data_IF_522114111950
#
_entry.id   IF_522114111950
#
_cell.length_a   1.000
_cell.length_b   1.000
_cell.length_c   1.000
_cell.angle_alpha   90.00
_cell.angle_beta   90.00
_cell.angle_gamma   90.00
#
_symmetry.space_group_name_H-M   'P 1'
#
loop_
_entity.id
_entity.type
_entity.pdbx_description
1 polymer ?
#
# COMPACT_ATOMS: atom_id res chain seq x y z
N UNK A 1 -19.04 -46.54 13.75
CA UNK A 1 -19.76 -44.71 13.48
C UNK A 1 -17.87 -44.11 12.98
N UNK A 2 -17.57 -44.14 11.84
CA UNK A 2 -16.56 -43.72 11.32
C UNK A 2 -16.59 -42.17 11.74
N UNK A 3 -15.60 -42.08 12.45
CA UNK A 3 -16.00 -40.12 12.49
C UNK A 3 -14.75 -39.86 11.49
N UNK A 4 -15.33 -39.31 10.88
CA UNK A 4 -14.96 -37.83 9.94
C UNK A 4 -13.26 -37.86 10.04
N UNK A 5 -12.29 -38.33 9.84
CA UNK A 5 -11.20 -38.62 9.34
C UNK A 5 -10.38 -37.23 8.78
N UNK A 6 -11.07 -37.32 7.13
CA UNK A 6 -10.52 -36.44 6.90
C UNK A 6 -10.81 -34.77 6.84
N UNK A 7 -12.46 -34.66 7.12
CA UNK A 7 -12.42 -33.27 8.09
C UNK A 7 -11.41 -32.49 9.14
N UNK A 8 -11.54 -33.80 10.03
CA UNK A 8 -10.54 -33.08 11.03
C UNK A 8 -8.82 -33.02 10.60
N UNK A 9 -8.86 -33.64 9.81
CA UNK A 9 -7.27 -33.56 8.39
C UNK A 9 -7.29 -31.77 7.93
N UNK A 10 -8.83 -32.36 7.07
CA UNK A 10 -8.32 -30.82 6.82
C UNK A 10 -8.65 -29.67 7.93
N UNK A 11 -9.11 -29.30 8.45
CA UNK A 11 -9.47 -28.26 10.25
C UNK A 11 -8.17 -28.35 10.62
N UNK A 12 -7.11 -29.30 10.70
CA UNK A 12 -5.90 -29.26 11.21
C UNK A 12 -5.25 -28.42 10.27
N UNK A 13 -4.77 -28.67 9.01
CA UNK A 13 -4.24 -27.73 7.90
C UNK A 13 -5.08 -26.38 7.24
N UNK A 14 -6.23 -25.80 7.63
CA UNK A 14 -6.81 -24.93 7.56
C UNK A 14 -6.18 -22.97 7.74
N UNK A 15 -5.82 -23.57 8.89
CA UNK A 15 -5.03 -22.34 9.19
C UNK A 15 -3.47 -22.39 8.76
N UNK A 16 -3.29 -23.38 8.05
CA UNK A 16 -1.51 -23.59 7.69
C UNK A 16 -1.75 -23.02 6.15
N UNK A 17 -0.77 -22.11 6.17
CA UNK A 17 -0.54 -20.88 4.86
C UNK A 17 0.27 -20.13 4.97
N UNK A 18 0.73 -19.60 3.99
CA UNK A 18 2.10 -18.17 3.78
C UNK A 18 0.70 -16.85 3.06
N UNK A 19 1.57 -15.83 3.81
CA UNK A 19 0.13 -14.73 3.81
C UNK A 19 1.21 -13.79 3.24
N UNK A 20 0.39 -13.04 2.25
CA UNK A 20 0.91 -11.51 1.82
C UNK A 20 -0.01 -10.54 2.01
N UNK A 21 -0.06 -9.31 2.37
CA UNK A 21 -0.69 -8.27 1.90
C UNK A 21 -0.50 -6.89 1.02
N UNK A 22 -0.79 -6.26 0.43
CA UNK A 22 -0.79 -5.40 -0.50
C UNK A 22 -1.93 -4.06 0.20
N UNK A 23 -1.73 -3.16 0.09
CA UNK A 23 -2.73 -1.83 0.49
C UNK A 23 -2.08 -0.69 -0.34
N UNK A 24 -3.27 -0.18 -0.93
CA UNK A 24 -3.12 1.03 -1.68
C UNK A 24 -3.60 2.26 -0.98
N UNK A 25 -3.13 3.68 -1.23
CA UNK A 25 -3.63 4.88 -0.58
C UNK A 25 -3.18 6.25 -0.81
N UNK A 26 -4.28 7.26 -1.21
CA UNK A 26 -3.70 7.84 -2.41
C UNK A 26 -3.68 9.35 -0.77
N UNK A 27 -2.37 10.12 -0.87
CA UNK A 27 -1.95 10.81 -0.03
C UNK A 27 -2.96 12.71 -0.22
N UNK A 28 -3.08 12.67 0.88
CA UNK A 28 -3.78 13.95 0.72
C UNK A 28 -3.35 14.97 1.67
N UNK A 29 -3.60 16.48 1.46
CA UNK A 29 -3.24 17.29 1.69
C UNK A 29 -4.39 17.36 3.29
N UNK A 30 -4.24 18.52 4.07
CA UNK A 30 -4.84 19.01 5.33
C UNK A 30 -6.33 19.56 4.72
N UNK A 31 -6.39 19.58 3.84
CA UNK A 31 -7.72 19.66 3.23
C UNK A 31 -8.71 18.98 2.10
N UNK A 32 -7.94 17.36 2.34
CA UNK A 32 -8.78 16.52 1.82
C UNK A 32 -7.95 16.22 0.57
N UNK A 33 -7.68 17.29 -0.29
CA UNK A 33 -7.24 17.27 -1.60
C UNK A 33 -5.60 16.49 -1.83
N UNK A 34 -6.02 15.94 -3.02
CA UNK A 34 -4.83 15.37 -3.57
C UNK A 34 -3.42 15.51 -3.38
N UNK A 35 -2.54 15.27 -2.69
CA UNK A 35 -1.28 15.91 -2.59
C UNK A 35 -0.41 15.73 -4.05
N UNK A 36 0.42 17.17 -3.95
CA UNK A 36 1.10 17.54 -4.74
C UNK A 36 2.92 17.42 -4.90
N UNK A 37 3.38 16.58 -3.75
CA UNK A 37 4.40 16.14 -3.28
C UNK A 37 4.95 15.14 -3.89
N UNK A 38 6.41 14.94 -3.99
CA UNK A 38 6.68 14.06 -4.92
C UNK A 38 7.08 12.82 -3.58
N UNK A 39 6.76 11.43 -4.30
CA UNK A 39 7.22 10.17 -3.39
C UNK A 39 8.07 10.42 -2.27
N UNK A 40 7.52 9.88 -0.96
CA UNK A 40 8.45 10.53 -0.02
C UNK A 40 9.27 9.23 0.70
N UNK A 41 8.93 8.38 -0.38
CA UNK A 41 10.19 6.90 0.49
C UNK A 41 10.64 6.61 -0.21
N UNK A 42 11.60 6.96 -1.31
CA UNK A 42 12.58 7.14 -1.95
C UNK A 42 11.92 5.50 -2.45
N UNK A 43 13.29 4.51 -2.83
CA UNK A 43 13.81 3.47 -2.81
C UNK A 43 13.35 2.19 -1.74
N UNK A 44 12.20 2.62 -1.05
CA UNK A 44 11.85 1.14 -0.17
C UNK A 44 10.98 0.19 -0.41
N UNK A 45 11.75 -0.72 -0.31
CA UNK A 45 10.83 -1.83 -1.07
C UNK A 45 9.79 -2.38 -0.10
N UNK A 46 9.05 -2.06 0.96
CA UNK A 46 7.80 -2.44 1.63
C UNK A 46 6.51 -1.18 1.41
N UNK A 47 7.30 -0.06 0.43
CA UNK A 47 6.43 1.28 0.39
C UNK A 47 6.92 1.80 -0.71
N UNK A 48 6.15 1.61 -2.17
CA UNK A 48 6.16 1.98 -2.94
C UNK A 48 5.10 3.19 -3.29
N UNK A 49 4.71 3.31 -4.91
CA UNK A 49 4.13 3.93 -5.49
C UNK A 49 3.23 2.85 -6.14
N UNK A 50 2.11 3.11 -6.37
CA UNK A 50 1.04 2.55 -7.61
C UNK A 50 0.90 3.25 -8.95
N UNK A 51 -0.33 3.26 -9.43
CA UNK A 51 -0.34 4.20 -10.73
C UNK A 51 -0.01 5.94 -10.45
N UNK A 52 -0.30 6.60 -9.54
CA UNK A 52 0.15 7.97 -9.52
C UNK A 52 1.39 7.99 -8.28
N UNK A 53 2.00 9.16 -8.44
CA UNK A 53 2.99 9.71 -7.77
C UNK A 53 2.47 9.98 -6.28
N UNK A 54 1.03 10.28 -6.20
CA UNK A 54 0.84 10.27 -4.71
C UNK A 54 -0.17 9.03 -4.25
N UNK A 55 -0.12 8.04 -4.94
CA UNK A 55 -0.67 6.60 -4.69
C UNK A 55 0.38 5.73 -4.07
N UNK A 56 0.75 5.70 -2.36
CA UNK A 56 1.27 4.73 -1.81
C UNK A 56 0.77 3.78 -1.59
N UNK A 57 1.47 2.30 -1.82
CA UNK A 57 1.68 1.24 -1.78
C UNK A 57 2.27 0.48 -0.77
N UNK A 58 1.51 0.18 0.09
CA UNK A 58 2.08 -0.92 1.04
C UNK A 58 2.17 -2.14 0.95
N UNK A 59 3.31 -2.86 0.35
CA UNK A 59 3.66 -4.29 0.65
C UNK A 59 3.98 -5.04 1.80
N UNK A 60 3.72 -6.06 2.14
CA UNK A 60 4.21 -7.14 3.23
C UNK A 60 5.05 -8.09 3.12
N UNK A 61 6.27 -8.24 3.59
CA UNK A 61 7.15 -9.73 3.30
C UNK A 61 5.85 -10.64 3.23
N UNK A 62 6.17 -12.15 3.10
CA UNK A 62 5.35 -13.08 3.40
C UNK A 62 5.45 -13.45 4.97
N UNK A 63 4.51 -13.89 5.49
CA UNK A 63 4.15 -14.13 7.05
C UNK A 63 3.54 -15.33 6.75
N UNK A 64 3.82 -16.24 8.20
CA UNK A 64 3.48 -17.60 8.39
C UNK A 64 2.74 -17.81 9.61
N UNK A 65 1.50 -16.73 9.61
CA UNK A 65 0.48 -16.21 10.61
C UNK A 65 0.08 -15.17 10.65
N UNK A 66 -1.17 -15.22 11.11
CA UNK A 66 -2.29 -13.88 10.76
C UNK A 66 -1.82 -12.61 11.42
N UNK A 67 -1.24 -13.42 12.86
CA UNK A 67 -0.68 -12.52 13.85
C UNK A 67 0.60 -11.72 13.50
N UNK A 68 1.24 -12.19 12.86
CA UNK A 68 2.80 -11.52 12.06
C UNK A 68 2.55 -10.45 11.40
N UNK A 69 1.47 -11.60 10.15
CA UNK A 69 1.21 -10.06 9.10
C UNK A 69 0.46 -8.97 9.82
N UNK A 70 -0.57 -8.96 10.25
CA UNK A 70 -1.11 -7.95 11.22
C UNK A 70 -0.08 -6.93 11.89
N UNK A 71 0.98 -7.46 12.70
CA UNK A 71 1.85 -6.42 13.06
C UNK A 71 2.79 -5.96 12.44
N UNK A 72 2.51 -6.57 10.81
CA UNK A 72 3.77 -5.95 10.06
C UNK A 72 3.18 -4.94 8.95
N UNK A 73 1.55 -5.08 8.86
CA UNK A 73 0.34 -3.94 8.18
C UNK A 73 0.92 -2.84 8.99
N UNK A 74 0.62 -3.21 11.01
CA UNK A 74 0.73 -2.01 11.52
C UNK A 74 1.92 -1.22 11.81
N UNK A 75 2.99 -1.67 11.80
CA UNK A 75 4.27 -1.49 11.69
C UNK A 75 4.31 -0.17 10.45
N UNK A 76 3.92 -1.21 8.73
CA UNK A 76 4.24 -0.36 7.87
C UNK A 76 3.27 0.47 7.72
N UNK A 77 2.01 0.41 8.34
CA UNK A 77 1.05 1.83 8.11
C UNK A 77 1.87 2.66 8.54
N UNK A 78 2.30 2.50 10.29
CA UNK A 78 2.58 3.51 10.79
C UNK A 78 3.72 4.59 10.44
N UNK A 79 4.96 3.72 10.47
CA UNK A 79 5.89 4.66 9.08
C UNK A 79 5.40 5.26 7.88
N UNK A 80 4.45 4.92 7.40
CA UNK A 80 3.50 5.85 6.78
C UNK A 80 3.53 6.90 6.77
N UNK A 81 2.13 6.79 8.03
CA UNK A 81 1.62 8.25 8.93
C UNK A 81 2.56 9.10 9.17
N UNK A 82 3.37 8.50 10.35
CA UNK A 82 4.38 9.37 10.87
C UNK A 82 5.31 10.04 9.24
N UNK A 83 5.70 9.57 8.39
CA UNK A 83 6.61 10.55 7.09
C UNK A 83 5.59 11.09 6.98
N UNK A 84 4.48 11.02 6.86
CA UNK A 84 3.48 11.89 6.45
C UNK A 84 3.19 13.17 7.19
N UNK A 85 3.07 12.82 8.10
CA UNK A 85 2.98 13.67 9.29
C UNK A 85 4.37 14.39 9.42
N UNK A 86 5.77 14.26 8.82
CA UNK A 86 7.21 14.82 8.87
C UNK A 86 7.72 15.33 7.85
N UNK A 87 6.56 15.71 6.70
CA UNK A 87 7.58 16.32 5.39
C UNK A 87 7.81 17.64 5.51
N UNK A 88 8.78 18.47 5.04
CA UNK A 88 8.89 19.55 5.16
C UNK A 88 8.30 20.07 4.33
N UNK A 89 7.85 19.60 3.24
CA UNK A 89 6.54 20.33 2.21
C UNK A 89 4.79 20.41 2.71
N UNK A 90 4.83 19.88 4.39
CA UNK A 90 3.64 20.12 5.34
C UNK A 90 3.12 19.02 5.24
N UNK A 91 1.97 18.48 6.34
CA UNK A 91 1.50 17.67 6.83
C UNK A 91 0.86 16.85 5.70
N UNK A 92 0.59 16.06 5.11
CA UNK A 92 -0.20 15.20 4.70
C UNK A 92 -0.87 14.19 5.77
N UNK A 93 -2.04 13.23 4.80
CA UNK A 93 -2.60 12.09 5.19
C UNK A 93 -2.59 11.00 4.18
N UNK A 94 -3.08 10.00 4.94
CA UNK A 94 -3.13 8.64 4.19
C UNK A 94 -5.08 8.73 3.49
N UNK A 95 -5.67 8.75 2.47
CA UNK A 95 -7.02 8.83 2.44
C UNK A 95 -7.63 6.73 2.82
N UNK A 96 -8.37 7.14 3.75
CA UNK A 96 -9.09 5.86 3.84
C UNK A 96 -10.37 5.04 3.46
N UNK A 97 -10.48 6.00 2.40
CA UNK A 97 -11.37 5.14 1.41
C UNK A 97 -10.88 4.67 -0.23
N UNK A 98 -11.01 3.82 -0.18
CA UNK A 98 -11.14 3.10 -1.92
C UNK A 98 -11.76 3.98 -2.97
N UNK A 99 -12.77 4.40 -3.09
CA UNK A 99 -13.31 5.59 -3.90
C UNK A 99 -12.09 7.18 -3.46
N UNK A 100 -11.87 7.59 -4.82
CA UNK A 100 -10.94 9.07 -4.12
C UNK A 100 -11.55 10.00 -3.78
N UNK A 101 -11.26 10.93 -2.97
CA UNK A 101 -11.52 12.42 -2.71
C UNK A 101 -11.87 12.74 -3.82
N UNK A 102 -12.67 14.17 -3.75
CA UNK A 102 -13.00 15.47 -5.26
C UNK A 102 -11.66 15.37 -6.03
N UNK A 103 -11.86 14.89 -7.17
CA UNK A 103 -10.96 15.25 -8.48
C UNK A 103 -11.29 16.58 -9.03
N UNK A 104 -10.69 17.61 -9.13
CA UNK A 104 -11.48 18.56 -9.78
C UNK A 104 -10.98 18.83 -11.28
N UNK A 105 -9.89 18.27 -11.67
CA UNK A 105 -9.34 17.70 -12.62
C UNK A 105 -8.35 17.15 -12.96
N UNK A 106 -8.33 16.32 -14.46
CA UNK A 106 -7.53 15.30 -14.70
C UNK A 106 -5.78 15.72 -14.30
N UNK A 107 -5.85 17.33 -14.66
CA UNK A 107 -4.58 17.45 -14.12
C UNK A 107 -4.00 17.13 -12.72
N UNK A 108 -4.89 16.81 -11.86
CA UNK A 108 -4.67 16.70 -10.18
C UNK A 108 -3.79 15.24 -10.23
N UNK A 109 -4.22 14.31 -11.08
CA UNK A 109 -3.63 13.01 -11.44
C UNK A 109 -2.12 12.59 -12.13
N UNK A 110 -1.27 13.02 -11.79
CA UNK A 110 -0.11 12.64 -11.06
C UNK A 110 0.54 11.02 -11.49
N UNK A 111 0.86 10.75 -12.54
CA UNK A 111 1.69 9.73 -13.21
C UNK A 111 2.65 9.46 -12.38
N UNK A 112 2.78 8.06 -11.37
CA UNK A 112 3.89 7.71 -10.92
C UNK A 112 5.46 7.99 -11.53
N UNK A 113 6.56 8.67 -11.37
CA UNK A 113 7.55 9.13 -11.46
C UNK A 113 8.77 8.39 -10.75
N UNK A 114 9.04 7.29 -11.50
CA UNK A 114 10.68 6.65 -11.57
C UNK A 114 11.30 6.94 -12.45
N UNK A 115 13.08 7.08 -11.33
CA UNK A 115 13.83 7.31 -12.15
C UNK A 115 14.63 6.76 -11.82
N UNK A 116 16.10 6.55 -13.12
CA UNK A 116 17.15 5.66 -12.82
C UNK A 116 16.68 4.07 -13.31
N UNK A 117 17.07 3.21 -12.78
CA UNK A 117 16.50 1.81 -12.66
C UNK A 117 15.01 0.80 -12.67
N UNK A 118 14.11 1.92 -12.11
CA UNK A 118 12.85 1.82 -12.11
C UNK A 118 11.99 2.38 -13.22
N UNK A 119 12.63 3.08 -14.40
CA UNK A 119 12.28 3.67 -15.46
C UNK A 119 11.48 3.25 -16.14
N UNK A 120 11.28 1.80 -16.54
CA UNK A 120 10.88 1.02 -17.08
C UNK A 120 9.19 1.02 -16.64
N UNK A 121 9.19 1.31 -15.20
CA UNK A 121 7.82 0.69 -14.71
C UNK A 121 6.89 1.91 -15.03
N UNK A 122 7.05 3.47 -15.62
CA UNK A 122 6.72 4.15 -15.88
C UNK A 122 5.86 3.83 -17.17
N UNK A 123 6.35 3.35 -18.11
CA UNK A 123 5.74 2.71 -19.30
C UNK A 123 4.89 1.60 -19.08
N UNK A 124 4.82 0.92 -18.41
CA UNK A 124 3.80 -0.56 -18.19
C UNK A 124 2.55 0.42 -17.30
N UNK A 125 2.51 1.38 -16.72
CA UNK A 125 1.46 1.28 -15.61
C UNK A 125 0.75 2.26 -16.64
N UNK A 126 1.25 3.43 -17.78
CA UNK A 126 0.15 4.02 -18.84
C UNK A 126 -0.34 3.42 -19.60
N UNK A 127 -0.52 1.97 -19.85
CA UNK A 127 -1.35 1.25 -20.68
C UNK A 127 -2.22 0.05 -19.75
N UNK A 128 -2.23 0.01 -18.48
CA UNK A 128 -3.31 -1.21 -17.99
C UNK A 128 -4.84 0.12 -17.57
#
# INVERSE_FOLDING_TARGET
>A
MQINNKKDILLKYLGEGEFGFEQEGLRVDESGRLSKTLHPFGEDKQIDRDFCENQVEIITGVSHSIDELYKEIVNLRGKVIHKLQSLDTGIEYLWPFSSPPTIESEDEIRVAQFTGPLSSKKTIKLFS
#
